data_IF_617983638057
#
_entry.id   IF_617983638057
#
_cell.length_a   1.000
_cell.length_b   1.000
_cell.length_c   1.000
_cell.angle_alpha   90.00
_cell.angle_beta   90.00
_cell.angle_gamma   90.00
#
_symmetry.space_group_name_H-M   'P 1'
#
loop_
_entity.id
_entity.type
_entity.pdbx_description
1 polymer ?
#
# COMPACT_ATOMS: atom_id res chain seq x y z
N UNK A 1 -0.12 -10.86 -5.79
CA UNK A 1 -0.85 -11.88 -6.58
C UNK A 1 0.05 -13.06 -6.91
N UNK A 2 -0.33 -14.32 -6.76
CA UNK A 2 0.13 -15.35 -7.45
C UNK A 2 0.58 -15.30 -8.98
N UNK A 3 1.05 -15.69 -9.57
CA UNK A 3 1.80 -15.73 -10.62
C UNK A 3 0.83 -16.34 -12.02
N UNK A 4 0.01 -16.99 -11.54
CA UNK A 4 -1.04 -17.84 -12.44
C UNK A 4 -2.43 -16.99 -12.24
N UNK A 5 -2.52 -16.19 -11.58
CA UNK A 5 -4.11 -15.37 -10.95
C UNK A 5 -3.46 -13.97 -10.58
N UNK A 6 -3.69 -13.01 -11.48
CA UNK A 6 -3.54 -11.16 -11.16
C UNK A 6 -4.37 -10.90 -10.77
N UNK A 7 -5.83 -11.62 -11.14
CA UNK A 7 -7.50 -11.33 -9.95
C UNK A 7 -7.31 -11.63 -8.11
N UNK A 8 -6.33 -12.43 -8.07
CA UNK A 8 -5.88 -12.66 -6.56
C UNK A 8 -4.96 -12.03 -6.25
N UNK A 9 -5.38 -12.02 -4.70
CA UNK A 9 -4.22 -11.34 -3.97
C UNK A 9 -3.96 -12.42 -2.90
N UNK A 10 -2.55 -12.50 -2.51
CA UNK A 10 -1.72 -13.53 -1.19
C UNK A 10 -1.81 -12.46 -0.38
N UNK A 11 -2.39 -12.05 0.53
CA UNK A 11 -2.45 -11.45 1.55
C UNK A 11 -1.41 -11.77 2.93
N UNK A 12 -0.51 -11.13 3.09
CA UNK A 12 0.96 -11.23 3.98
C UNK A 12 0.47 -9.99 5.33
N UNK A 13 0.48 -9.75 6.17
CA UNK A 13 -0.12 -9.04 7.28
C UNK A 13 1.72 -8.58 7.82
N UNK A 14 1.85 -8.01 8.39
CA UNK A 14 3.06 -7.59 9.27
C UNK A 14 2.87 -6.79 10.27
N UNK A 15 2.65 -7.35 11.60
CA UNK A 15 2.97 -6.58 12.76
C UNK A 15 4.21 -5.52 13.04
N UNK A 16 4.45 -4.72 12.57
CA UNK A 16 5.47 -3.69 12.47
C UNK A 16 5.08 -2.70 11.63
N UNK A 17 5.94 -1.46 12.98
CA UNK A 17 6.14 -0.03 12.52
C UNK A 17 6.74 0.08 10.79
N UNK A 18 5.95 0.62 10.04
CA UNK A 18 6.46 1.10 9.21
C UNK A 18 5.90 2.25 8.04
N UNK A 19 7.38 3.36 7.65
CA UNK A 19 7.31 4.60 6.80
C UNK A 19 6.79 4.04 5.90
N UNK A 20 5.89 5.09 4.98
CA UNK A 20 4.87 4.80 3.91
C UNK A 20 5.59 5.92 2.75
N UNK A 21 5.66 5.33 1.33
CA UNK A 21 5.26 6.19 0.25
C UNK A 21 4.57 5.05 -0.83
N UNK A 22 4.05 5.91 -1.35
CA UNK A 22 2.71 5.20 -2.94
C UNK A 22 3.16 5.66 -3.20
N UNK A 23 1.89 5.22 -4.77
CA UNK A 23 1.31 5.79 -5.70
C UNK A 23 0.20 4.95 -6.19
N UNK A 24 -0.83 5.53 -7.07
CA UNK A 24 -1.76 4.90 -7.12
C UNK A 24 -2.68 5.53 -8.31
N UNK A 25 -4.05 5.13 -8.39
CA UNK A 25 -5.27 5.63 -9.04
C UNK A 25 -6.77 5.49 -8.04
N UNK A 26 -7.35 6.29 -8.26
CA UNK A 26 -8.90 6.15 -8.22
C UNK A 26 -9.89 5.75 -9.36
N UNK A 27 -10.32 4.81 -9.45
CA UNK A 27 -11.29 4.62 -10.51
C UNK A 27 -12.81 4.32 -10.05
N UNK A 28 -13.83 5.24 -10.92
CA UNK A 28 -14.78 3.74 -10.58
C UNK A 28 -15.07 4.31 -8.82
N UNK A 29 -14.75 4.86 -8.17
CA UNK A 29 -14.86 4.87 -6.71
C UNK A 29 -14.47 3.73 -6.02
N UNK A 30 -13.20 3.01 -6.68
CA UNK A 30 -12.10 2.35 -6.04
C UNK A 30 -11.02 3.07 -6.45
N UNK A 31 -9.89 2.44 -4.76
CA UNK A 31 -9.06 3.14 -4.62
C UNK A 31 -7.71 1.84 -4.72
N UNK A 32 -6.98 1.67 -5.96
CA UNK A 32 -5.64 0.92 -5.92
C UNK A 32 -4.28 1.46 -6.00
N UNK A 33 -3.81 1.33 -4.80
CA UNK A 33 -2.54 1.72 -4.59
C UNK A 33 -1.74 0.72 -4.29
N UNK A 34 -0.26 0.71 -4.88
CA UNK A 34 0.96 0.10 -4.43
C UNK A 34 1.80 0.77 -3.34
N UNK A 35 2.05 0.31 -2.65
CA UNK A 35 3.16 1.38 -1.27
C UNK A 35 4.78 0.35 -1.28
N UNK A 36 5.33 1.14 -0.72
CA UNK A 36 6.53 1.00 -0.41
C UNK A 36 6.65 1.18 1.16
N UNK A 37 6.81 0.16 2.24
CA UNK A 37 6.86 0.13 3.67
C UNK A 37 8.39 0.33 3.98
N UNK A 38 9.33 1.36 4.04
CA UNK A 38 10.60 1.02 5.02
C UNK A 38 9.99 0.98 6.60
N UNK A 39 10.80 -0.73 7.00
CA UNK A 39 10.68 -0.77 7.89
C UNK A 39 12.04 -1.40 8.88
N UNK A 40 12.55 -1.36 10.06
CA UNK A 40 13.13 -2.09 10.82
C UNK A 40 14.41 -2.70 10.08
N UNK A 41 15.68 -2.58 10.27
CA UNK A 41 16.58 -3.39 9.81
C UNK A 41 16.88 -2.95 8.45
N UNK A 42 16.66 -1.45 7.89
CA UNK A 42 16.92 -1.21 6.15
C UNK A 42 16.25 -1.83 5.20
N UNK A 43 15.13 -2.57 5.72
CA UNK A 43 14.24 -3.00 5.12
C UNK A 43 13.28 -2.79 4.37
N UNK A 44 12.41 -2.91 3.04
CA UNK A 44 11.36 -2.38 2.49
C UNK A 44 10.63 -3.54 2.04
N UNK A 45 9.20 -3.74 2.67
CA UNK A 45 8.20 -4.21 1.86
C UNK A 45 7.59 -3.55 0.86
N UNK A 46 7.39 -3.97 0.16
CA UNK A 46 6.55 -3.80 -1.36
C UNK A 46 5.01 -4.33 -1.87
N UNK A 47 4.47 -3.59 -2.03
CA UNK A 47 2.97 -4.60 -2.54
C UNK A 47 1.73 -3.50 -2.98
N UNK A 48 0.78 -4.49 -3.17
CA UNK A 48 -0.88 -3.75 -3.43
C UNK A 48 -0.96 -3.61 -1.72
N UNK A 49 -1.64 -2.19 -1.32
CA UNK A 49 -2.09 -1.96 -0.25
C UNK A 49 -3.63 -2.41 -0.03
N UNK A 50 -4.12 -3.35 0.70
CA UNK A 50 -5.05 -3.68 1.51
C UNK A 50 -5.44 -3.22 2.46
N UNK A 51 -4.68 -2.82 3.55
CA UNK A 51 -5.03 -2.32 4.71
C UNK A 51 -3.71 -1.61 5.59
N UNK A 52 -3.74 -0.66 6.10
CA UNK A 52 -2.22 -0.04 6.92
C UNK A 52 -3.46 0.87 8.19
N UNK A 53 -3.12 0.44 9.45
CA UNK A 53 -3.42 1.48 10.72
C UNK A 53 -2.18 2.99 10.94
N UNK A 54 -2.90 3.95 11.28
CA UNK A 54 -2.14 4.91 11.35
C UNK A 54 -1.86 5.04 13.18
N UNK A 55 -0.79 4.23 13.78
CA UNK A 55 -0.84 4.38 15.42
C UNK A 55 -0.83 5.71 15.89
N UNK A 56 0.81 6.54 14.93
CA UNK A 56 1.92 7.31 16.04
C UNK A 56 1.73 8.56 15.17
N UNK A 57 2.24 8.64 14.21
CA UNK A 57 2.50 10.65 13.27
C UNK A 57 1.30 10.47 12.57
N UNK A 58 1.08 10.07 11.10
CA UNK A 58 0.26 10.87 10.21
C UNK A 58 0.26 9.84 8.92
N UNK A 59 -0.80 9.67 8.24
CA UNK A 59 -0.13 9.32 6.73
C UNK A 59 -0.67 10.65 6.27
N UNK A 60 -0.34 10.74 5.08
CA UNK A 60 -0.96 12.16 3.87
C UNK A 60 -1.16 11.58 2.63
N UNK A 61 -2.69 11.56 1.89
CA UNK A 61 -2.80 11.25 0.78
C UNK A 61 -3.23 12.58 0.01
N UNK A 62 -2.26 12.32 -1.38
CA UNK A 62 -3.05 13.46 -1.99
C UNK A 62 -3.45 13.48 -3.24
N UNK A 63 -4.67 13.61 -3.54
CA UNK A 63 -5.10 13.14 -5.07
C UNK A 63 -5.15 14.54 -5.81
N UNK A 64 -4.67 13.96 -7.21
CA UNK A 64 -4.92 14.94 -7.71
C UNK A 64 -6.19 14.58 -9.23
N UNK A 65 -7.07 15.08 -9.50
CA UNK A 65 -8.22 15.12 -10.46
C UNK A 65 -7.14 14.77 -11.85
N UNK A 66 -7.70 14.09 -12.40
CA UNK A 66 -7.25 13.17 -13.83
C UNK A 66 -8.69 13.31 -14.72
N UNK A 67 -8.57 13.76 -15.91
CA UNK A 67 -9.79 13.84 -16.80
C UNK A 67 -9.94 12.25 -17.38
#
# INVERSE_FOLDING_TARGET
MPEGDALKDTITKYDLPGEMTGTGEIRNGFVHLHVVMGVEGDRAIAGHLHEATIATHFARAYVIPVD
#
